data_IF_666863881107
#
_entry.id   IF_666863881107
#
_cell.length_a   1.000
_cell.length_b   1.000
_cell.length_c   1.000
_cell.angle_alpha   90.00
_cell.angle_beta   90.00
_cell.angle_gamma   90.00
#
_symmetry.space_group_name_H-M   'P 1'
#
loop_
_entity.id
_entity.type
_entity.pdbx_description
1 polymer ?
#
# COMPACT_ATOMS: atom_id res chain seq x y z
N UNK A 1 4.14 16.06 -4.41
CA UNK A 1 4.41 14.61 -4.89
C UNK A 1 2.87 13.92 -4.88
N UNK A 2 2.50 13.17 -5.68
CA UNK A 2 1.18 12.62 -5.58
C UNK A 2 1.30 11.27 -5.01
N UNK A 3 0.96 11.02 -4.06
CA UNK A 3 0.34 9.42 -3.50
C UNK A 3 -0.62 8.26 -3.83
N UNK A 4 0.03 7.47 -4.46
CA UNK A 4 -0.54 6.29 -5.37
C UNK A 4 -1.62 5.47 -4.51
N UNK A 5 -1.45 5.08 -3.69
CA UNK A 5 -1.74 3.97 -2.74
C UNK A 5 -1.41 2.58 -3.00
N UNK A 6 0.29 2.56 -3.61
CA UNK A 6 0.84 1.54 -3.68
C UNK A 6 2.34 0.95 -2.59
N UNK A 7 2.32 -0.02 -2.93
CA UNK A 7 3.67 -0.62 -2.57
C UNK A 7 4.78 -0.89 -3.16
N UNK A 8 5.63 -0.50 -2.55
CA UNK A 8 7.32 -0.42 -2.97
C UNK A 8 7.84 -1.87 -2.98
N UNK A 9 7.94 -2.70 -4.01
CA UNK A 9 8.76 -4.14 -3.66
C UNK A 9 10.21 -3.95 -4.50
N UNK A 10 11.14 -4.25 -4.14
CA UNK A 10 12.36 -4.00 -5.31
C UNK A 10 12.49 -3.06 -6.38
N UNK A 11 12.35 -1.81 -5.51
CA UNK A 11 12.42 -0.43 -6.19
C UNK A 11 11.24 -0.12 -7.15
N UNK A 12 9.83 -0.69 -7.47
CA UNK A 12 9.32 -1.26 -8.35
C UNK A 12 7.80 -1.02 -7.33
N UNK A 13 6.91 -0.15 -7.99
CA UNK A 13 5.48 0.35 -7.23
C UNK A 13 4.79 -0.83 -8.05
N UNK A 14 3.97 -1.34 -6.68
CA UNK A 14 2.96 -2.66 -6.58
C UNK A 14 1.95 -2.49 -6.16
N UNK A 15 0.41 -2.61 -6.97
CA UNK A 15 -0.85 -2.30 -6.55
C UNK A 15 -1.41 -3.79 -5.59
N UNK A 16 -1.63 -3.38 -4.31
CA UNK A 16 -2.29 -4.93 -3.27
C UNK A 16 -3.39 -5.57 -4.46
N UNK A 17 -3.91 -6.44 -3.58
CA UNK A 17 -5.17 -7.12 -4.09
C UNK A 17 -6.01 -7.50 -3.15
N UNK A 18 -5.19 -7.37 -1.65
CA UNK A 18 -6.33 -7.54 -0.33
C UNK A 18 -6.68 -6.89 0.08
N UNK A 19 -7.74 -7.03 1.44
CA UNK A 19 -8.40 -6.03 2.07
C UNK A 19 -7.95 -4.54 2.16
N UNK A 20 -8.35 -3.62 1.44
CA UNK A 20 -8.26 -2.17 1.50
C UNK A 20 -8.27 -1.51 2.78
N UNK A 21 -7.05 -0.73 2.95
CA UNK A 21 -7.41 0.00 4.37
C UNK A 21 -7.35 1.77 3.67
N UNK A 22 -7.74 2.25 4.76
CA UNK A 22 -7.42 4.29 4.30
C UNK A 22 -6.58 5.10 6.04
N UNK A 23 -5.52 5.61 4.98
CA UNK A 23 -5.48 6.73 6.19
C UNK A 23 -6.91 7.58 6.77
N UNK A 24 -6.60 7.79 8.31
CA UNK A 24 -7.19 8.75 9.18
C UNK A 24 -6.60 9.73 9.57
N UNK A 25 -7.09 11.34 9.19
CA UNK A 25 -6.35 12.12 9.48
C UNK A 25 -6.22 12.59 10.93
N UNK A 26 -5.60 12.54 12.03
CA UNK A 26 -6.04 12.43 13.22
C UNK A 26 -6.21 13.42 14.21
N UNK A 27 -6.23 14.68 13.45
CA UNK A 27 -6.86 16.13 13.61
C UNK A 27 -8.19 16.52 13.57
N UNK A 28 -8.93 15.70 12.34
CA UNK A 28 -10.17 15.97 12.03
C UNK A 28 -10.78 14.67 12.16
N UNK A 29 -9.97 13.44 12.27
CA UNK A 29 -11.16 11.96 11.92
C UNK A 29 -11.35 11.73 10.65
N UNK A 30 -10.78 12.55 9.67
CA UNK A 30 -11.25 12.05 8.22
C UNK A 30 -10.65 11.25 7.62
N UNK A 31 -11.40 10.44 6.52
CA UNK A 31 -10.59 9.34 5.67
C UNK A 31 -9.97 9.79 4.55
N UNK A 32 -8.49 9.90 4.58
CA UNK A 32 -7.65 9.95 3.60
C UNK A 32 -7.00 9.09 2.63
N UNK A 33 -7.20 10.01 1.17
CA UNK A 33 -7.14 9.25 -0.42
C UNK A 33 -5.48 9.07 -0.34
N UNK A 34 -5.27 8.43 -1.16
CA UNK A 34 -5.36 6.93 -1.76
C UNK A 34 -5.60 5.99 -0.53
N UNK A 35 -6.98 5.68 -0.87
CA UNK A 35 -6.79 4.11 -0.64
C UNK A 35 -5.98 3.08 -0.40
N UNK A 36 -5.56 2.04 0.26
CA UNK A 36 -4.27 1.52 -0.15
C UNK A 36 -4.70 0.10 0.31
N UNK A 37 -4.55 -0.69 -1.09
CA UNK A 37 -4.49 -2.05 -0.90
C UNK A 37 -3.59 -3.07 -0.59
N UNK A 38 -4.33 -3.66 0.36
CA UNK A 38 -3.38 -4.79 1.36
C UNK A 38 -2.74 -5.99 0.20
N UNK A 39 -1.29 -6.18 0.39
CA UNK A 39 -0.32 -6.82 -0.10
C UNK A 39 -0.64 -8.68 0.64
N UNK A 40 -0.65 -9.65 -0.26
CA UNK A 40 -0.66 -10.85 0.22
C UNK A 40 0.57 -11.77 0.21
N UNK A 41 0.39 -12.85 0.24
CA UNK A 41 1.39 -13.78 0.41
C UNK A 41 2.55 -13.95 -0.60
N UNK A 42 1.61 -13.18 -2.46
CA UNK A 42 2.23 -13.27 -3.26
C UNK A 42 3.54 -11.83 -3.07
N UNK A 43 2.94 -10.61 -3.21
CA UNK A 43 3.95 -9.62 -2.93
C UNK A 43 5.07 -9.41 -1.48
N UNK A 44 4.75 -11.10 -0.70
CA UNK A 44 5.31 -10.78 0.49
C UNK A 44 6.77 -11.83 0.14
N UNK A 45 6.39 -12.70 -0.69
CA UNK A 45 7.28 -13.52 -1.24
C UNK A 45 7.82 -12.54 -2.32
N UNK A 46 7.83 -12.14 -3.20
CA UNK A 46 8.47 -11.30 -4.18
C UNK A 46 9.40 -10.34 -3.26
N UNK A 47 8.89 -9.39 -2.21
CA UNK A 47 10.10 -8.87 -1.35
C UNK A 47 10.56 -9.52 -1.05
N UNK A 48 10.66 -10.60 -0.12
CA UNK A 48 12.14 -11.66 0.17
C UNK A 48 13.11 -12.06 -1.06
N UNK A 49 11.98 -12.35 -2.33
CA UNK A 49 13.30 -12.49 -3.27
C UNK A 49 14.03 -11.28 -3.56
N UNK A 50 13.53 -9.99 -3.52
CA UNK A 50 14.16 -8.71 -4.21
C UNK A 50 15.01 -8.07 -2.76
N UNK A 51 15.16 -8.46 -1.53
CA UNK A 51 15.69 -7.97 -0.60
C UNK A 51 17.60 -8.27 -0.69
#
# INVERSE_FOLDING_TARGET
>A
MTVKGEMTIGQQAVSGNSKPINAINPATGETLEPTYAGGSKAEVDKACELA
#
